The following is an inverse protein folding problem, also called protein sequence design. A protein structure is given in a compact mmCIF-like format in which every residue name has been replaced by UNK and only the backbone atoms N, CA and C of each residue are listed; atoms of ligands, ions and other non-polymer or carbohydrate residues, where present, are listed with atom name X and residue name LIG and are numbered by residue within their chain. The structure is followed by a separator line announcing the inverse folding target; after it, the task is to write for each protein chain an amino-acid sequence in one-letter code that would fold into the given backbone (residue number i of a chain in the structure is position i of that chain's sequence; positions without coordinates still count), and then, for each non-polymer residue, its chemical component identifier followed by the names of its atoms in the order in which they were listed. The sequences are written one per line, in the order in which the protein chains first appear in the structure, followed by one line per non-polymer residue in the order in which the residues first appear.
data_IF_521130461261
#
_entry.id   IF_521130461261
#
_cell.length_a   1.000
_cell.length_b   1.000
_cell.length_c   1.000
_cell.angle_alpha   90.00
_cell.angle_beta   90.00
_cell.angle_gamma   90.00
#
_symmetry.space_group_name_H-M   'P 1'
#
loop_
_entity.id
_entity.type
_entity.pdbx_description
1 polymer ?
#
# COMPACT_ATOMS: atom_id res chain seq x y z
N UNK A 1 -0.91 39.34 -6.65
CA UNK A 1 -2.29 39.90 -5.83
C UNK A 1 -1.34 38.88 -4.87
N UNK A 2 -0.48 39.09 -3.77
CA UNK A 2 0.10 38.29 -2.60
C UNK A 2 -1.32 38.42 -1.69
N UNK A 3 -2.30 37.03 -1.58
CA UNK A 3 -3.20 37.38 -0.27
C UNK A 3 -2.16 36.78 0.92
N UNK A 4 -2.13 38.38 1.29
CA UNK A 4 -2.14 38.20 3.19
C UNK A 4 -2.69 37.34 4.10
N UNK A 5 -1.95 35.80 4.05
CA UNK A 5 -2.50 35.12 5.14
C UNK A 5 -2.19 35.58 6.70
N UNK A 6 -3.46 35.96 7.19
CA UNK A 6 -4.26 36.56 8.57
C UNK A 6 -3.35 35.20 9.15
N UNK A 7 -2.48 35.29 10.23
CA UNK A 7 -2.08 35.06 10.99
C UNK A 7 -2.47 34.19 12.57
N UNK A 8 -2.78 32.89 11.92
CA UNK A 8 -4.46 31.92 12.58
C UNK A 8 -4.15 32.41 13.91
N UNK A 9 -5.21 32.61 15.18
CA UNK A 9 -5.19 33.29 15.80
C UNK A 9 -4.90 31.65 17.23
N UNK A 10 -4.50 32.50 18.03
CA UNK A 10 -3.39 31.17 19.06
C UNK A 10 -4.43 30.56 20.10
N UNK A 11 -5.24 30.43 19.84
CA UNK A 11 -6.64 29.11 20.76
C UNK A 11 -7.51 28.70 20.09
N UNK A 12 -7.47 27.55 19.07
CA UNK A 12 -8.09 26.60 18.64
C UNK A 12 -7.56 25.05 19.34
N UNK A 13 -8.48 24.75 19.05
CA UNK A 13 -8.32 22.95 19.89
C UNK A 13 -7.74 22.59 18.61
N UNK A 14 -6.11 22.32 18.43
CA UNK A 14 -5.56 22.17 16.97
C UNK A 14 -5.11 20.32 17.64
N UNK A 15 -5.73 19.68 16.69
CA UNK A 15 -5.70 18.42 16.19
C UNK A 15 -6.54 17.87 15.48
N UNK A 16 -6.27 16.30 14.70
CA UNK A 16 -6.77 15.86 14.18
C UNK A 16 -8.06 14.91 14.88
N UNK A 17 -8.87 15.34 14.84
CA UNK A 17 -10.14 14.43 15.42
C UNK A 17 -11.01 12.61 14.41
N UNK A 18 -10.83 12.22 14.98
CA UNK A 18 -11.66 11.20 14.39
C UNK A 18 -12.74 11.50 14.07
N UNK A 19 -13.85 12.37 14.77
CA UNK A 19 -15.11 12.32 13.98
C UNK A 19 -14.88 13.40 12.40
N UNK A 20 -13.50 13.84 12.29
CA UNK A 20 -13.23 14.52 11.06
C UNK A 20 -12.45 13.62 9.85
N UNK A 21 -12.21 12.16 10.27
CA UNK A 21 -11.95 11.55 9.50
C UNK A 21 -13.02 11.14 7.86
N UNK A 22 -12.54 11.48 7.19
CA UNK A 22 -13.41 11.56 5.61
C UNK A 22 -13.16 10.59 4.30
N UNK A 23 -11.98 10.15 4.37
CA UNK A 23 -11.16 9.17 3.57
C UNK A 23 -10.07 8.46 3.87
N UNK A 24 -9.87 7.29 3.30
CA UNK A 24 -8.88 6.73 3.25
C UNK A 24 -7.71 6.77 2.08
N UNK A 25 -7.08 7.42 1.45
CA UNK A 25 -5.94 7.13 0.05
C UNK A 25 -5.09 7.39 -0.28
N UNK A 26 -5.06 6.09 -1.21
CA UNK A 26 -4.15 5.15 -1.11
C UNK A 26 -3.48 5.43 -2.63
N UNK A 27 -2.14 5.90 -2.57
CA UNK A 27 -1.78 6.23 -3.21
C UNK A 27 -1.12 5.71 -4.20
N UNK A 28 -1.18 5.11 -5.14
CA UNK A 28 -0.90 3.88 -6.28
C UNK A 28 -0.28 4.44 -6.96
N UNK A 29 0.44 5.68 -7.56
CA UNK A 29 1.33 5.93 -8.67
C UNK A 29 2.98 5.59 -8.52
N UNK A 30 3.21 4.99 -9.70
CA UNK A 30 5.02 4.83 -9.60
C UNK A 30 5.47 5.97 -10.49
N UNK A 31 6.54 6.75 -10.16
CA UNK A 31 7.56 7.34 -11.84
C UNK A 31 7.71 6.64 -12.90
N UNK A 32 8.09 5.10 -12.56
CA UNK A 32 8.19 4.14 -13.56
C UNK A 32 8.04 2.57 -12.97
N UNK A 33 7.04 2.17 -14.47
CA UNK A 33 6.55 0.75 -13.91
C UNK A 33 8.13 -0.38 -13.81
N UNK A 34 8.10 -0.62 -12.01
CA UNK A 34 9.78 -1.64 -11.69
C UNK A 34 8.85 -3.00 -12.31
N UNK A 35 9.57 -3.93 -12.54
CA UNK A 35 9.97 -5.21 -13.33
C UNK A 35 9.37 -5.76 -12.89
N UNK A 36 8.59 -6.03 -11.84
CA UNK A 36 7.90 -6.95 -10.88
C UNK A 36 6.50 -6.81 -12.05
N UNK A 37 5.87 -5.14 -11.82
CA UNK A 37 4.82 -4.52 -12.50
C UNK A 37 4.55 -5.00 -14.25
N UNK A 38 5.90 -4.87 -14.44
CA UNK A 38 5.90 -5.17 -16.36
C UNK A 38 5.40 -6.69 -16.55
N UNK A 39 6.21 -7.59 -15.65
CA UNK A 39 6.06 -9.04 -15.77
C UNK A 39 4.63 -9.54 -15.73
N UNK A 40 3.96 -9.24 -14.56
CA UNK A 40 2.65 -9.27 -13.93
C UNK A 40 1.52 -8.92 -15.39
N UNK A 41 1.92 -8.00 -15.66
CA UNK A 41 0.91 -7.19 -16.57
C UNK A 41 -0.67 -6.83 -15.91
N UNK A 42 -0.79 -6.72 -14.99
CA UNK A 42 -1.86 -6.11 -14.07
C UNK A 42 -1.06 -5.30 -12.68
N UNK A 43 -2.34 -4.93 -12.25
CA UNK A 43 -2.03 -3.68 -10.78
C UNK A 43 -1.15 -4.92 -10.00
N UNK A 44 -0.33 -3.92 -8.69
CA UNK A 44 0.40 -4.58 -7.88
C UNK A 44 -0.82 -4.61 -6.73
N UNK A 45 -2.07 -3.78 -6.68
CA UNK A 45 -3.16 -4.43 -5.80
C UNK A 45 -3.77 -5.49 -5.89
N UNK A 46 -3.58 -5.75 -7.13
CA UNK A 46 -4.20 -7.68 -7.64
C UNK A 46 -3.39 -8.42 -7.60
N UNK A 47 -2.53 -7.94 -7.08
CA UNK A 47 -1.47 -9.15 -6.48
C UNK A 47 -1.64 -10.38 -4.86
N UNK A 48 -1.85 -11.38 -4.82
CA UNK A 48 -2.52 -12.38 -4.18
C UNK A 48 -1.79 -11.66 -2.58
N UNK A 49 -3.24 -11.68 -1.65
CA UNK A 49 -2.39 -11.25 -0.33
C UNK A 49 -2.44 -12.90 0.66
N UNK A 50 -3.64 -13.55 0.33
CA UNK A 50 -4.22 -14.60 0.68
C UNK A 50 -4.67 -15.36 -0.52
N UNK A 51 -5.56 -16.95 -0.70
CA UNK A 51 -5.84 -17.45 -1.75
C UNK A 51 -7.69 -16.54 -1.71
N UNK A 52 -7.72 -15.91 -3.16
CA UNK A 52 -8.88 -15.71 -3.24
C UNK A 52 -9.03 -14.02 -2.56
N UNK A 53 -7.97 -13.27 -2.19
CA UNK A 53 -7.86 -12.23 -1.44
C UNK A 53 -7.22 -11.18 -2.09
N UNK A 54 -7.12 -10.18 -2.65
CA UNK A 54 -5.83 -9.20 -3.09
C UNK A 54 -5.27 -8.34 -1.67
N UNK A 55 -4.38 -7.73 -2.24
CA UNK A 55 -3.98 -6.52 -1.14
C UNK A 55 -4.26 -5.67 -1.28
N UNK A 56 -5.28 -5.31 -2.24
CA UNK A 56 -6.46 -4.34 -2.40
C UNK A 56 -7.87 -4.93 -0.99
N UNK A 57 -7.81 -5.71 -0.92
CA UNK A 57 -8.93 -6.52 0.30
C UNK A 57 -8.84 -5.80 1.24
N UNK A 58 -6.81 -6.37 1.28
CA UNK A 58 -6.04 -6.23 2.60
C UNK A 58 -6.33 -4.86 3.46
N UNK A 59 -6.38 -3.98 2.41
CA UNK A 59 -6.30 -2.57 2.64
C UNK A 59 -7.78 -2.01 3.14
N UNK A 60 -8.82 -2.67 2.43
CA UNK A 60 -10.13 -2.44 2.69
C UNK A 60 -10.78 -2.93 3.49
N UNK A 61 -10.50 -4.28 4.01
CA UNK A 61 -10.39 -4.80 5.60
C UNK A 61 -10.18 -4.53 6.81
N UNK A 62 -8.59 -3.46 6.85
CA UNK A 62 -8.11 -2.89 7.70
C UNK A 62 -8.92 -1.06 7.53
N UNK A 63 -9.62 -0.83 6.83
CA UNK A 63 -10.28 0.31 6.87
C UNK A 63 -11.69 -0.26 7.52
N UNK A 64 -12.36 -0.96 7.35
CA UNK A 64 -13.62 -1.94 7.27
C UNK A 64 -13.42 -1.87 9.35
N UNK A 65 -12.30 -2.57 9.76
CA UNK A 65 -11.99 -2.77 11.56
C UNK A 65 -11.93 -1.65 11.88
N UNK A 66 -10.99 -0.52 11.51
CA UNK A 66 -10.46 0.40 11.58
C UNK A 66 -12.44 1.56 11.60
N UNK A 67 -13.35 1.54 10.88
CA UNK A 67 -14.59 2.34 11.36
C UNK A 67 -15.43 1.47 12.16
N UNK A 68 -15.41 0.10 12.43
CA UNK A 68 -15.76 -0.28 13.71
C UNK A 68 -14.81 -0.10 14.67
N UNK A 69 -13.83 0.43 14.98
CA UNK A 69 -13.29 0.52 16.00
C UNK A 69 -13.36 2.14 16.78
N UNK A 70 -13.69 2.56 15.39
CA UNK A 70 -13.60 4.31 15.76
C UNK A 70 -14.97 4.95 15.90
N UNK A 71 -16.00 3.96 15.40
CA UNK A 71 -17.39 3.88 15.29
C UNK A 71 -17.64 4.90 14.50
N UNK A 72 -17.43 5.01 13.23
CA UNK A 72 -17.27 6.14 11.99
C UNK A 72 -18.44 4.60 11.59
N UNK A 73 -19.98 5.51 10.74
CA UNK A 73 -20.42 5.26 10.03
C UNK A 73 -20.19 4.57 8.52
N UNK A 74 -18.95 5.17 7.79
CA UNK A 74 -18.13 4.76 6.27
C UNK A 74 -17.28 5.32 6.47
N UNK A 75 -16.00 4.90 5.77
CA UNK A 75 -15.01 5.63 5.38
C UNK A 75 -14.37 5.17 4.06
N UNK A 76 -14.89 5.99 3.00
CA UNK A 76 -14.52 5.90 1.69
C UNK A 76 -12.67 5.69 1.29
N UNK A 77 -12.03 4.45 0.29
CA UNK A 77 -11.20 4.30 0.18
C UNK A 77 -11.27 4.92 -1.48
N UNK A 78 -9.98 5.65 -1.61
CA UNK A 78 -9.71 6.03 -2.94
C UNK A 78 -8.78 5.92 -3.11
N UNK A 79 -8.47 4.89 -4.03
CA UNK A 79 -7.43 4.17 -4.96
C UNK A 79 -6.98 5.43 -6.16
N UNK A 80 -5.73 5.94 -6.35
CA UNK A 80 -5.60 6.74 -7.02
C UNK A 80 -4.41 6.43 -7.47
N UNK A 81 -4.56 6.38 -8.86
CA UNK A 81 -3.48 5.52 -10.10
C UNK A 81 -3.16 6.30 -10.76
N UNK A 82 -1.85 6.24 -11.48
CA UNK A 82 -1.46 7.04 -12.75
C UNK A 82 -2.11 7.01 -13.63
N UNK A 83 -2.05 8.14 -14.99
CA UNK A 83 -2.79 7.71 -16.05
C UNK A 83 -2.14 6.05 -16.91
N UNK A 84 -1.20 5.88 -16.80
CA UNK A 84 -0.53 5.01 -17.67
C UNK A 84 -0.54 3.47 -16.66
N UNK A 85 -0.91 3.40 -15.42
CA UNK A 85 -0.86 1.88 -14.53
C UNK A 85 -2.39 1.53 -14.98
N UNK A 86 -2.39 -0.02 -15.40
CA UNK A 86 -3.47 -0.64 -15.27
C UNK A 86 -4.35 -0.62 -14.23
N UNK A 87 -5.71 -0.34 -14.39
CA UNK A 87 -6.85 -0.61 -13.22
C UNK A 87 -6.71 -1.59 -12.92
N UNK A 88 -7.07 -1.55 -11.35
CA UNK A 88 -6.99 -2.49 -10.68
C UNK A 88 -8.30 -3.50 -10.63
N UNK A 89 -8.73 -4.15 -10.69
CA UNK A 89 -10.16 -5.31 -10.58
C UNK A 89 -10.46 -4.49 -9.49
N UNK A 90 -11.65 -3.60 -9.01
CA UNK A 90 -12.20 -3.37 -8.21
C UNK A 90 -13.14 -4.96 -6.81
N UNK A 91 -12.62 -4.94 -5.99
CA UNK A 91 -13.82 -5.85 -5.29
C UNK A 91 -14.77 -6.14 -5.71
N UNK A 92 -15.38 -7.71 -5.16
CA UNK A 92 -16.63 -7.92 -5.94
C UNK A 92 -17.85 -6.91 -5.09
N UNK A 93 -17.53 -6.65 -3.97
CA UNK A 93 -18.28 -5.37 -2.77
C UNK A 93 -18.05 -4.18 -2.96
N UNK A 94 -16.76 -3.56 -4.01
CA UNK A 94 -16.03 -2.36 -4.17
C UNK A 94 -17.36 -1.51 -3.46
N UNK A 95 -18.45 -1.25 -3.61
CA UNK A 95 -19.50 -0.19 -3.57
C UNK A 95 -20.13 -0.16 -2.41
N UNK A 96 -20.15 -1.65 -1.41
CA UNK A 96 -20.78 -1.70 -0.45
C UNK A 96 -20.16 -1.67 1.10
N UNK A 97 -21.43 -1.64 2.35
CA UNK A 97 -20.20 -1.84 3.82
C UNK A 97 -19.48 -0.79 3.71
N UNK A 98 -18.90 -0.75 4.70
CA UNK A 98 -18.05 0.14 5.99
C UNK A 98 -17.21 1.16 5.12
N UNK A 99 -16.39 0.39 4.09
CA UNK A 99 -15.08 1.12 3.46
C UNK A 99 -15.56 0.98 1.94
N UNK A 100 -16.63 1.65 1.26
CA UNK A 100 -16.20 1.66 -0.50
C UNK A 100 -15.25 1.97 -0.52
N UNK A 101 -14.68 1.17 -2.03
CA UNK A 101 -13.89 1.49 -2.73
C UNK A 101 -13.80 1.90 -4.39
N UNK A 102 -13.33 3.46 -4.41
CA UNK A 102 -13.54 4.09 -5.78
C UNK A 102 -11.72 4.13 -6.10
N UNK A 103 -11.69 4.04 -7.56
CA UNK A 103 -10.53 3.61 -8.03
C UNK A 103 -10.73 5.11 -9.15
N UNK A 104 -9.59 6.05 -9.24
CA UNK A 104 -9.44 7.63 -9.53
C UNK A 104 -8.20 7.80 -10.06
N UNK A 105 -8.47 8.09 -11.90
CA UNK A 105 -7.22 8.46 -12.42
C UNK A 105 -6.42 9.54 -11.91
N UNK A 106 -5.66 9.99 -11.85
CA UNK A 106 -5.08 11.29 -11.59
C UNK A 106 -5.39 11.81 -12.81
N UNK A 107 -6.14 13.07 -13.17
CA UNK A 107 -6.68 13.98 -14.24
C UNK A 107 -5.55 14.47 -15.06
N UNK A 108 -4.31 14.42 -14.25
CA UNK A 108 -3.60 15.93 -14.79
C UNK A 108 -1.79 15.13 -14.68
N UNK A 109 -0.98 15.18 -15.68
CA UNK A 109 0.01 14.40 -15.67
C UNK A 109 1.10 15.24 -15.08
N UNK A 110 1.77 14.87 -14.25
CA UNK A 110 3.04 15.39 -13.51
C UNK A 110 2.54 16.75 -12.48
N UNK A 111 1.79 16.36 -11.50
CA UNK A 111 1.14 16.83 -10.26
C UNK A 111 1.96 16.54 -9.19
N UNK A 112 2.98 15.38 -9.46
CA UNK A 112 3.40 14.69 -8.08
C UNK A 112 2.35 14.54 -6.67
N UNK A 113 2.70 13.73 -5.93
CA UNK A 113 2.05 13.44 -5.01
C UNK A 113 1.22 14.36 -4.07
N UNK A 114 1.64 15.64 -4.15
CA UNK A 114 1.18 16.77 -3.41
C UNK A 114 0.43 16.97 -4.06
N UNK A 115 0.62 17.22 -5.36
CA UNK A 115 -0.53 18.43 -6.53
C UNK A 115 -1.83 17.03 -6.17
N UNK A 116 -1.63 15.99 -6.31
CA UNK A 116 -2.95 15.06 -6.31
C UNK A 116 -3.98 15.00 -5.34
N UNK A 117 -2.98 14.88 -4.02
CA UNK A 117 -3.72 15.23 -2.75
C UNK A 117 -4.29 16.68 -2.59
N UNK A 118 -3.84 17.68 -3.13
CA UNK A 118 -4.58 18.90 -3.31
C UNK A 118 -5.71 19.26 -3.87
N UNK A 119 -5.32 18.29 -4.88
CA UNK A 119 -6.73 18.53 -5.90
C UNK A 119 -7.90 17.63 -5.35
N UNK A 120 -7.60 16.25 -4.40
CA UNK A 120 -8.32 15.75 -4.17
C UNK A 120 -8.78 16.29 -2.65
N UNK A 121 -8.67 17.05 -2.22
CA UNK A 121 -8.84 17.78 -0.89
C UNK A 121 -9.97 19.09 -1.35
N UNK A 122 -9.78 19.90 -2.73
CA UNK A 122 -10.56 20.35 -2.54
C UNK A 122 -12.34 20.34 -2.40
N UNK A 123 -12.86 18.84 -2.20
CA UNK A 123 -14.37 18.69 -2.02
C UNK A 123 -14.40 18.13 -0.34
N UNK A 124 -13.35 18.98 0.31
CA UNK A 124 -13.22 18.71 1.69
C UNK A 124 -13.22 19.95 2.17
N UNK A 125 -13.81 20.02 3.78
CA UNK A 125 -13.27 21.60 4.52
C UNK A 125 -12.16 21.16 4.91
N UNK A 126 -11.65 22.78 5.38
CA UNK A 126 -10.46 22.45 5.73
C UNK A 126 -9.99 21.87 7.44
N UNK A 127 -11.06 21.50 8.04
CA UNK A 127 -11.02 20.43 9.46
C UNK A 127 -10.67 19.14 8.68
N UNK A 128 -11.50 18.71 7.92
CA UNK A 128 -11.72 17.64 7.40
C UNK A 128 -10.01 16.80 7.51
N UNK A 129 -10.03 15.54 7.73
CA UNK A 129 -8.71 14.27 7.91
C UNK A 129 -9.03 13.80 7.02
N UNK A 130 -7.58 13.59 5.99
CA UNK A 130 -7.06 12.38 5.30
C UNK A 130 -6.58 11.29 5.42
N UNK A 131 -6.74 9.93 6.21
CA UNK A 131 -5.69 9.28 5.94
C UNK A 131 -4.83 8.82 4.73
N UNK A 132 -3.58 9.25 4.39
CA UNK A 132 -3.04 8.58 3.55
C UNK A 132 -1.90 7.83 3.51
N UNK A 133 -2.20 7.17 2.74
CA UNK A 133 -0.85 5.46 2.57
C UNK A 133 -0.69 5.26 1.36
N UNK A 134 0.76 4.46 0.97
CA UNK A 134 1.24 4.11 0.14
C UNK A 134 0.65 2.63 -0.29
N UNK A 135 -0.06 3.07 -1.35
CA UNK A 135 -1.28 1.07 -2.10
C UNK A 135 -0.34 0.34 -2.04
N UNK A 136 1.03 0.67 -2.80
CA UNK A 136 2.09 -0.77 -2.98
C UNK A 136 2.80 -1.15 -2.13
N UNK A 137 2.15 -1.45 -0.57
CA UNK A 137 2.18 -2.15 0.47
C UNK A 137 1.41 -2.97 1.00
N UNK A 138 2.11 -3.80 1.83
CA UNK A 138 0.98 -4.83 2.47
C UNK A 138 1.00 -4.18 3.87
N UNK A 139 0.13 -3.94 4.73
CA UNK A 139 -0.20 -3.55 6.18
C UNK A 139 -0.03 -3.99 6.88
N UNK A 140 0.94 -3.99 7.74
CA UNK A 140 1.40 -5.31 8.75
C UNK A 140 1.15 -5.07 9.89
N UNK A 141 0.40 -3.81 10.26
CA UNK A 141 -0.32 -3.70 11.82
C UNK A 141 -1.53 -3.19 11.26
N UNK A 142 -2.41 -3.55 12.87
CA UNK A 142 -4.02 -2.69 12.50
C UNK A 142 -3.90 -1.31 12.02
N UNK A 143 -4.67 -1.04 11.44
CA UNK A 143 -4.69 0.30 10.96
C UNK A 143 -5.21 1.38 12.00
N UNK A 144 -6.18 1.12 12.56
CA UNK A 144 -6.54 1.36 13.35
C UNK A 144 -5.78 2.00 14.80
N UNK A 145 -4.86 1.50 15.21
CA UNK A 145 -3.66 1.70 16.08
C UNK A 145 -3.25 2.57 15.69
N UNK A 146 -2.50 2.27 14.35
CA UNK A 146 -1.63 3.46 14.19
C UNK A 146 -2.44 4.82 13.55
N UNK A 147 -3.25 4.85 13.02
CA UNK A 147 -4.34 6.16 13.04
C UNK A 147 -4.37 6.72 14.41
N UNK A 148 -5.02 6.07 15.12
CA UNK A 148 -4.89 6.41 16.39
C UNK A 148 -3.65 7.05 16.47
N UNK A 149 -2.85 6.64 16.80
CA UNK A 149 -1.84 7.10 17.34
C UNK A 149 -1.12 8.55 16.77
N UNK A 150 -1.06 8.47 15.54
CA UNK A 150 -1.08 9.66 14.49
C UNK A 150 -2.37 10.81 14.88
N UNK A 151 -3.40 10.50 15.17
CA UNK A 151 -4.22 11.15 15.37
C UNK A 151 -3.96 12.02 16.98
N UNK A 152 -3.35 11.08 17.83
CA UNK A 152 -3.34 11.61 19.49
C UNK A 152 -1.72 12.23 19.26
N UNK A 153 -1.11 11.89 18.13
CA UNK A 153 0.24 13.34 17.92
C UNK A 153 -0.23 14.96 17.98
N UNK A 154 -1.65 15.12 17.66
CA UNK A 154 -2.28 16.29 17.41
C UNK A 154 -1.06 17.30 16.31
N UNK A 155 -0.91 16.44 15.39
CA UNK A 155 -0.83 17.65 14.34
C UNK A 155 -1.42 18.10 13.38
N UNK A 156 -1.28 19.14 12.28
CA UNK A 156 -1.85 19.33 11.41
C UNK A 156 -1.73 18.51 10.07
N UNK A 157 -0.24 17.81 10.59
CA UNK A 157 0.14 16.52 9.53
C UNK A 157 0.38 15.57 10.69
N UNK A 158 0.76 14.61 10.46
CA UNK A 158 1.37 13.23 11.33
C UNK A 158 2.19 12.32 10.17
N UNK A 159 2.87 11.54 10.71
CA UNK A 159 3.43 10.86 9.60
C UNK A 159 3.85 10.17 10.38
N UNK A 160 4.04 8.69 10.04
CA UNK A 160 4.95 7.27 10.72
C UNK A 160 6.05 7.31 10.31
N UNK A 161 7.38 7.55 10.79
CA UNK A 161 8.97 6.61 10.55
C UNK A 161 8.81 5.21 11.30
N UNK A 162 9.97 4.54 10.88
CA UNK A 162 10.28 3.58 12.01
C UNK A 162 11.58 4.24 12.64
N UNK A 163 12.55 3.18 13.49
CA UNK A 163 13.27 3.75 13.75
C UNK A 163 14.94 3.52 13.24
N UNK A 164 14.52 3.23 12.20
CA UNK A 164 15.80 3.36 11.25
C UNK A 164 15.48 4.27 10.64
N UNK A 165 14.87 5.32 10.75
CA UNK A 165 14.36 6.50 10.02
C UNK A 165 13.75 6.05 8.83
N UNK A 166 13.21 5.03 8.56
CA UNK A 166 12.50 4.89 7.19
C UNK A 166 11.19 5.56 7.47
N UNK A 167 10.45 5.89 6.56
CA UNK A 167 9.28 6.48 6.42
C UNK A 167 8.48 5.14 5.93
N UNK A 168 6.99 5.18 6.89
CA UNK A 168 5.99 3.72 6.44
C UNK A 168 5.48 4.33 5.35
N UNK A 169 5.28 5.31 5.07
CA UNK A 169 4.34 5.91 3.79
C UNK A 169 2.77 5.72 4.29
N UNK A 170 2.31 6.08 5.74
CA UNK A 170 1.05 5.55 6.13
C UNK A 170 1.08 7.19 6.76
N UNK A 171 0.21 8.46 6.81
CA UNK A 171 0.14 9.55 7.61
C UNK A 171 -1.38 9.90 7.49
N UNK A 172 -1.55 10.77 8.41
CA UNK A 172 -2.78 12.03 8.37
C UNK A 172 -2.67 13.31 8.27
N UNK A 173 -3.81 13.78 7.77
CA UNK A 173 -3.04 14.77 7.41
C UNK A 173 -4.70 15.74 7.40
N UNK A 174 -4.79 17.12 7.54
CA UNK A 174 -5.53 17.96 7.27
C UNK A 174 -6.18 18.77 6.45
N UNK A 175 -7.05 18.59 5.59
CA UNK A 175 -7.37 18.86 4.17
C UNK A 175 -6.73 20.51 4.33
N UNK A 176 -7.02 21.43 5.41
CA UNK A 176 -6.62 22.93 5.26
C UNK A 176 -5.19 23.55 5.00
N UNK A 177 -4.02 22.05 5.09
CA UNK A 177 -2.50 22.78 5.05
C UNK A 177 -2.45 22.20 3.64
N UNK A 178 -3.24 21.32 2.90
CA UNK A 178 -2.60 21.29 1.43
C UNK A 178 -3.15 22.54 0.86
N UNK A 179 -4.03 23.80 0.94
CA UNK A 179 -4.17 24.96 0.25
C UNK A 179 -2.73 25.52 0.01
N UNK A 180 -1.79 25.25 1.13
CA UNK A 180 -0.30 25.82 0.74
C UNK A 180 0.13 25.43 -0.14
N UNK A 181 0.31 24.20 -0.55
CA UNK A 181 0.80 23.39 -2.08
C UNK A 181 0.29 24.68 -3.33
N UNK A 182 0.76 24.80 -4.18
CA UNK A 182 0.98 25.66 -5.11
C UNK A 182 -0.63 24.72 -6.21
N UNK A 183 -1.24 25.56 -7.22
CA UNK A 183 -2.73 25.08 -7.79
C UNK A 183 -2.22 24.63 -8.83
N UNK A 184 -0.59 24.72 -9.48
CA UNK A 184 -0.18 23.96 -10.86
C UNK A 184 0.79 23.94 -10.47
N UNK A 185 1.83 22.67 -11.38
CA UNK A 185 2.76 22.42 -11.12
C UNK A 185 3.58 20.71 -10.51
N UNK A 186 4.45 20.78 -10.26
CA UNK A 186 4.69 19.37 -9.68
C UNK A 186 5.70 19.55 -8.49
N UNK A 187 4.74 18.37 -7.35
CA UNK A 187 5.05 18.87 -6.10
C UNK A 187 5.31 17.63 -5.66
N UNK A 188 6.35 17.07 -5.50
CA UNK A 188 6.50 16.14 -4.26
C UNK A 188 5.91 16.22 -3.03
N UNK A 189 5.16 15.30 -2.34
CA UNK A 189 4.52 15.71 -0.86
C UNK A 189 5.77 15.57 0.03
N UNK A 190 6.50 14.87 0.08
CA UNK A 190 7.53 14.07 0.48
C UNK A 190 8.62 15.30 0.90
N UNK A 191 9.14 14.98 -0.13
CA UNK A 191 10.42 16.25 -0.14
C UNK A 191 10.41 17.72 -0.40
N UNK A 192 9.31 18.12 -0.94
CA UNK A 192 8.83 19.67 -1.09
C UNK A 192 7.85 20.04 -0.73
N UNK A 193 6.35 19.28 -0.27
CA UNK A 193 5.42 19.79 -0.09
C UNK A 193 5.48 19.86 2.06
N UNK A 194 5.67 18.37 2.33
CA UNK A 194 6.15 18.87 4.25
C UNK A 194 7.13 20.04 4.58
N UNK A 195 8.08 20.11 3.66
CA UNK A 195 8.90 21.06 4.20
C UNK A 195 8.12 22.45 4.12
N UNK A 196 7.34 22.70 3.10
CA UNK A 196 6.50 23.72 2.52
C UNK A 196 5.54 23.81 4.16
N UNK A 197 4.76 22.76 4.39
CA UNK A 197 3.68 22.74 5.35
C UNK A 197 4.29 22.98 6.61
N UNK A 198 5.59 22.65 7.35
CA UNK A 198 6.29 22.64 8.51
C UNK A 198 6.69 23.70 8.48
N UNK A 199 6.99 25.12 7.74
CA UNK A 199 7.06 26.73 7.98
C UNK A 199 5.90 27.48 8.49
N UNK A 200 4.87 26.82 8.30
CA UNK A 200 3.45 27.34 8.79
C UNK A 200 2.72 26.41 9.75
N UNK A 201 2.88 24.89 9.62
CA UNK A 201 2.19 24.11 10.56
C UNK A 201 2.82 23.18 11.13
N UNK A 202 1.98 22.62 12.34
CA UNK A 202 2.62 21.18 13.10
C UNK A 202 2.53 19.92 12.35
N UNK A 203 3.96 19.89 11.73
CA UNK A 203 3.87 18.19 10.89
C UNK A 203 4.90 17.72 12.76
N UNK A 204 4.06 16.39 13.13
CA UNK A 204 4.46 15.73 13.65
C UNK A 204 4.74 14.07 13.17
N UNK A 205 6.08 13.23 13.99
CA UNK A 205 6.55 12.00 13.79
C UNK A 205 5.99 11.40 14.44
N UNK A 206 5.29 9.81 14.45
CA UNK A 206 5.31 9.03 15.14
C UNK A 206 6.05 8.24 14.85
N UNK A 207 6.59 7.55 15.63
CA UNK A 207 7.75 6.10 15.76
C UNK A 207 7.65 5.13 16.15
N UNK A 208 7.73 3.91 15.25
CA UNK A 208 7.48 2.52 15.23
C UNK A 208 8.61 1.61 15.06
N UNK A 209 9.15 0.87 16.26
CA UNK A 209 10.07 -0.29 16.36
C UNK A 209 9.72 -1.16 15.22
N UNK A 210 8.48 -1.48 14.32
CA UNK A 210 8.45 -2.11 13.35
C UNK A 210 7.47 -1.91 12.64
N UNK A 211 7.62 -2.48 11.07
CA UNK A 211 7.18 -2.08 10.18
C UNK A 211 5.21 -2.04 10.44
N UNK A 212 4.87 -0.94 10.10
CA UNK A 212 3.41 -0.40 10.22
C UNK A 212 2.99 -1.41 8.47
N UNK A 213 3.79 -0.99 7.43
CA UNK A 213 3.43 -1.84 6.32
C UNK A 213 5.11 -2.44 5.12
N UNK A 214 4.59 -2.66 4.44
CA UNK A 214 6.06 -3.71 4.33
C UNK A 214 5.73 -3.41 2.43
N UNK A 215 6.99 -2.31 1.82
CA UNK A 215 6.64 -1.92 0.38
C UNK A 215 6.60 -3.47 -0.52
N UNK A 216 5.95 -3.30 -1.63
CA UNK A 216 6.10 -4.90 -2.40
C UNK A 216 6.83 -4.20 -3.89
N UNK A 217 7.61 -3.24 -3.87
CA UNK A 217 7.52 -3.12 -5.75
C UNK A 217 8.84 -4.05 -6.41
N UNK A 218 9.41 -5.28 -5.84
CA UNK A 218 10.37 -6.38 -5.86
C UNK A 218 9.27 -7.29 -5.90
N UNK A 219 9.75 -8.51 -6.50
CA UNK A 219 9.50 -9.81 -6.43
C UNK A 219 9.80 -10.53 -5.20
N UNK A 220 11.31 -10.09 -4.61
CA UNK A 220 11.95 -10.17 -3.39
C UNK A 220 11.55 -9.63 -2.54
N UNK A 221 10.64 -8.49 -1.95
CA UNK A 221 10.12 -7.59 -1.29
C UNK A 221 8.61 -7.78 -1.49
N UNK A 222 7.60 -8.59 -2.50
CA UNK A 222 6.36 -8.72 -2.12
C UNK A 222 6.35 -10.54 -1.24
N UNK A 223 7.32 -11.46 -1.82
CA UNK A 223 7.67 -12.69 -1.39
C UNK A 223 7.36 -12.40 0.69
N UNK A 224 8.96 -11.44 0.98
CA UNK A 224 9.20 -11.74 2.12
C UNK A 224 7.93 -10.58 2.80
N UNK A 225 6.90 -9.62 2.22
CA UNK A 225 6.07 -9.20 2.65
C UNK A 225 4.81 -10.58 2.97
N UNK A 226 4.62 -11.03 1.87
CA UNK A 226 3.56 -12.37 2.22
C UNK A 226 4.24 -13.03 3.47
N UNK A 227 5.87 -13.61 3.70
CA UNK A 227 5.72 -14.24 4.71
C UNK A 227 5.73 -13.79 6.03
N UNK A 228 6.00 -12.71 5.84
CA UNK A 228 5.68 -11.93 7.75
C UNK A 228 4.52 -11.54 7.85
N UNK A 229 4.19 -11.57 7.04
CA UNK A 229 2.30 -11.56 7.14
C UNK A 229 1.59 -12.72 7.43
N UNK A 230 1.74 -14.15 6.42
CA UNK A 230 1.52 -15.01 6.90
C UNK A 230 1.74 -15.92 8.32
N UNK A 231 3.03 -15.27 8.46
CA UNK A 231 3.13 -15.75 9.88
C UNK A 231 2.83 -14.87 10.98
N UNK A 232 2.56 -13.78 10.79
CA UNK A 232 1.83 -12.69 12.10
C UNK A 232 0.30 -13.70 11.84
N UNK A 233 -0.05 -13.75 10.64
CA UNK A 233 -1.50 -14.91 10.68
C UNK A 233 -1.43 -16.29 11.95
N UNK A 234 -0.40 -16.81 11.72
CA UNK A 234 -0.35 -17.89 12.58
C UNK A 234 0.21 -17.67 13.78
N UNK A 235 0.59 -16.13 14.57
CA UNK A 235 0.81 -16.01 15.92
C UNK A 235 2.35 -16.17 15.70
N UNK A 236 2.97 -16.18 14.72
CA UNK A 236 4.50 -16.72 14.79
C UNK A 236 5.41 -15.06 14.91
N UNK A 237 6.13 -14.92 15.58
CA UNK A 237 6.87 -13.82 15.28
C UNK A 237 7.55 -13.87 14.44
N UNK A 238 8.03 -12.09 13.88
CA UNK A 238 9.16 -12.30 13.20
C UNK A 238 10.48 -12.80 13.84
N UNK A 239 11.12 -13.02 12.65
CA UNK A 239 12.60 -13.75 13.97
C UNK A 239 13.53 -12.48 13.77
N UNK A 240 14.17 -11.99 14.59
CA UNK A 240 15.23 -10.76 14.73
C UNK A 240 16.01 -11.39 14.49
N UNK A 241 16.82 -12.38 13.97
CA UNK A 241 18.20 -12.83 13.86
C UNK A 241 17.41 -12.88 12.21
N UNK A 242 18.54 -12.35 11.25
CA UNK A 242 18.80 -12.04 10.13
C UNK A 242 19.05 -13.41 9.64
N UNK A 243 20.23 -14.59 10.11
CA UNK A 243 20.65 -15.46 10.10
C UNK A 243 20.02 -16.95 10.14
N UNK A 244 18.58 -16.69 11.12
CA UNK A 244 18.06 -17.97 11.00
C UNK A 244 17.56 -18.31 9.83
N UNK A 245 17.64 -20.04 9.69
CA UNK A 245 17.30 -20.51 8.50
C UNK A 245 16.07 -20.91 8.48
N UNK A 246 15.08 -20.23 8.64
CA UNK A 246 13.61 -20.79 8.47
C UNK A 246 13.50 -21.89 6.96
N UNK A 247 13.38 -22.98 7.47
CA UNK A 247 12.81 -24.05 5.88
C UNK A 247 11.28 -24.79 6.16
N UNK A 248 10.46 -23.37 7.15
CA UNK A 248 9.24 -24.00 6.62
C UNK A 248 8.62 -22.77 6.00
N UNK A 249 7.48 -23.20 4.87
CA UNK A 249 7.13 -22.74 3.81
C UNK A 249 5.94 -21.75 4.73
N UNK A 250 5.80 -20.76 4.53
CA UNK A 250 4.76 -19.78 5.39
C UNK A 250 3.88 -20.03 4.50
N UNK A 251 3.91 -19.95 3.35
CA UNK A 251 2.46 -19.90 2.36
C UNK A 251 2.76 -20.47 0.91
N UNK A 252 1.47 -20.41 0.38
CA UNK A 252 1.28 -21.23 -0.96
C UNK A 252 0.69 -20.81 -1.82
N UNK A 253 0.18 -19.66 -2.42
CA UNK A 253 -0.75 -19.26 -3.29
C UNK A 253 -0.79 -19.70 -4.27
N UNK A 254 -2.01 -20.37 -5.20
CA UNK A 254 -2.16 -20.97 -6.19
C UNK A 254 -3.48 -19.98 -6.53
N UNK A 255 -3.18 -18.73 -7.42
CA UNK A 255 -4.65 -18.57 -7.95
C UNK A 255 -5.69 -19.01 -8.79
N UNK A 256 -7.12 -18.90 -8.97
CA UNK A 256 -8.24 -19.37 -10.09
C UNK A 256 -7.70 -18.65 -11.47
N UNK A 257 -7.65 -20.06 -12.20
CA UNK A 257 -7.02 -20.00 -13.25
C UNK A 257 -4.84 -20.63 -13.65
N UNK A 258 -4.93 -20.67 -12.02
CA UNK A 258 -3.78 -21.17 -12.58
C UNK A 258 -3.74 -22.77 -12.51
N UNK A 259 -2.37 -23.58 -12.96
CA UNK A 259 -2.33 -24.46 -12.76
C UNK A 259 -1.05 -25.14 -12.23
N UNK A 260 -1.22 -26.52 -10.96
CA UNK A 260 -0.07 -27.03 -10.61
C UNK A 260 -0.64 -28.24 -10.40
N UNK A 261 0.65 -29.23 -11.25
CA UNK A 261 -0.01 -30.16 -11.41
C UNK A 261 0.77 -31.71 -10.05
N UNK A 262 0.52 -32.49 -10.49
CA UNK A 262 0.79 -33.26 -8.96
C UNK A 262 2.17 -33.52 -8.86
N UNK A 263 2.40 -33.86 -7.71
CA UNK A 263 4.12 -33.71 -7.23
C UNK A 263 5.03 -32.56 -7.26
N UNK A 264 4.45 -31.17 -7.68
CA UNK A 264 4.81 -30.21 -7.74
C UNK A 264 5.40 -29.56 -6.05
N UNK A 265 6.47 -29.10 -5.86
CA UNK A 265 6.47 -28.52 -4.16
C UNK A 265 6.92 -27.38 -4.54
N UNK A 266 5.97 -26.58 -3.97
CA UNK A 266 6.26 -24.65 -3.12
C UNK A 266 6.93 -24.77 -1.93
N UNK A 267 7.10 -23.69 -1.60
CA UNK A 267 7.90 -23.09 -0.32
C UNK A 267 8.22 -21.61 -0.71
N UNK A 268 7.24 -20.66 -0.27
CA UNK A 268 6.58 -19.43 -0.48
C UNK A 268 6.44 -19.01 -1.41
N UNK A 269 5.83 -19.43 -3.00
CA UNK A 269 5.75 -19.30 -3.62
C UNK A 269 4.29 -19.10 -4.14
N UNK A 270 4.11 -18.01 -5.21
CA UNK A 270 3.08 -17.81 -5.84
C UNK A 270 2.55 -17.96 -7.55
N UNK A 271 1.84 -18.53 -7.72
CA UNK A 271 1.15 -19.04 -8.72
C UNK A 271 0.08 -18.40 -9.35
N UNK A 272 0.33 -17.23 -10.32
CA UNK A 272 -0.57 -15.95 -10.86
C UNK A 272 -0.95 -16.81 -11.40
N UNK A 273 -3.08 -16.45 -11.93
CA UNK A 273 -3.64 -16.96 -12.93
C UNK A 273 -3.14 -16.85 -14.49
N UNK A 274 -3.16 -17.75 -15.00
CA UNK A 274 -2.52 -18.45 -16.18
C UNK A 274 -0.84 -18.84 -16.10
N UNK A 275 -0.41 -18.55 -15.07
CA UNK A 275 0.71 -19.24 -14.58
C UNK A 275 0.62 -21.30 -14.64
N UNK A 276 1.62 -21.46 -14.67
CA UNK A 276 1.52 -23.85 -14.73
C UNK A 276 2.92 -24.03 -14.13
N UNK A 277 2.97 -24.47 -13.35
CA UNK A 277 4.18 -25.63 -12.50
C UNK A 277 3.82 -26.92 -13.14
N UNK A 278 4.43 -27.28 -13.90
CA UNK A 278 4.67 -29.13 -13.89
C UNK A 278 4.80 -29.67 -13.09
N UNK A 279 4.89 -31.31 -13.30
CA UNK A 279 5.00 -32.42 -11.93
C UNK A 279 6.23 -32.34 -11.83
N UNK A 280 6.28 -32.56 -10.54
CA UNK A 280 7.61 -32.55 -9.90
C UNK A 280 8.24 -31.28 -10.19
N UNK A 281 8.47 -29.92 -10.30
CA UNK A 281 9.21 -29.00 -10.15
C UNK A 281 8.99 -28.39 -8.59
N UNK A 282 10.10 -27.64 -8.28
CA UNK A 282 10.35 -26.45 -7.37
C UNK A 282 10.46 -25.67 -7.53
N UNK A 283 9.32 -24.97 -6.93
CA UNK A 283 9.13 -23.05 -6.94
C UNK A 283 9.55 -22.86 -5.25
N UNK A 284 10.51 -22.19 -5.17
CA UNK A 284 11.01 -21.59 -3.75
C UNK A 284 10.97 -19.82 -4.58
N UNK A 285 10.12 -19.14 -3.33
CA UNK A 285 10.63 -17.45 -3.12
C UNK A 285 10.82 -16.72 -4.09
N UNK A 286 9.39 -17.51 -5.18
CA UNK A 286 9.01 -17.47 -6.38
C UNK A 286 7.48 -17.11 -7.00
N UNK A 287 7.36 -16.08 -7.53
CA UNK A 287 5.84 -15.90 -8.34
C UNK A 287 6.16 -16.16 -9.88
N UNK A 288 5.29 -17.54 -10.23
CA UNK A 288 5.09 -17.33 -11.67
C UNK A 288 3.99 -16.37 -12.22
N UNK A 289 4.19 -15.83 -12.87
CA UNK A 289 3.43 -14.79 -13.84
C UNK A 289 2.71 -15.70 -15.12
N UNK A 290 1.90 -15.20 -15.26
CA UNK A 290 1.14 -14.93 -16.50
C UNK A 290 1.05 -15.84 -17.75
N UNK A 291 1.08 -16.97 -18.00
CA UNK A 291 1.86 -17.28 -19.30
C UNK A 291 3.48 -17.65 -19.16
N UNK A 292 4.12 -17.51 -17.81
CA UNK A 292 4.88 -18.36 -17.13
C UNK A 292 4.98 -19.77 -16.34
N UNK A 293 5.82 -20.65 -17.26
CA UNK A 293 5.86 -21.94 -17.13
C UNK A 293 7.36 -22.51 -16.53
N UNK A 294 7.05 -23.56 -15.62
CA UNK A 294 8.14 -24.05 -14.73
C UNK A 294 7.92 -25.16 -14.77
N UNK A 295 8.91 -25.57 -15.66
CA UNK A 295 9.06 -27.03 -16.40
C UNK A 295 9.32 -28.36 -15.53
N UNK A 296 8.74 -29.65 -15.42
CA UNK A 296 8.79 -30.69 -14.73
C UNK A 296 10.21 -31.28 -14.34
N UNK A 297 10.16 -30.82 -13.03
CA UNK A 297 11.35 -31.17 -12.41
C UNK A 297 12.22 -30.18 -12.49
N UNK A 298 12.21 -29.18 -13.07
CA UNK A 298 12.72 -28.14 -12.96
C UNK A 298 12.82 -27.67 -11.36
N UNK A 299 13.64 -26.82 -10.65
CA UNK A 299 14.20 -26.14 -9.52
C UNK A 299 13.88 -24.40 -10.09
N UNK A 300 13.17 -23.62 -9.12
CA UNK A 300 13.34 -22.06 -9.37
C UNK A 300 13.49 -21.44 -7.86
N UNK A 301 14.49 -20.62 -7.63
CA UNK A 301 14.47 -20.28 -6.79
C UNK A 301 14.71 -18.60 -6.73
N UNK A 302 13.77 -17.36 -6.05
CA UNK A 302 14.19 -15.81 -5.93
C UNK A 302 13.69 -15.53 -7.53
N UNK A 303 12.81 -16.41 -8.52
CA UNK A 303 12.67 -16.04 -10.05
C UNK A 303 11.51 -15.31 -9.82
N UNK A 304 10.86 -14.46 -11.22
CA UNK A 304 9.72 -14.29 -11.79
C UNK A 304 9.98 -14.99 -13.01
N UNK A 305 9.10 -15.76 -13.07
CA UNK A 305 8.80 -16.70 -14.06
C UNK A 305 7.51 -16.14 -15.21
N UNK A 306 7.89 -16.10 -16.06
CA UNK A 306 7.46 -14.96 -16.93
C UNK A 306 7.55 -15.94 -18.48
N UNK A 307 6.52 -15.73 -19.52
CA UNK A 307 6.43 -16.06 -20.69
C UNK A 307 8.14 -15.67 -21.41
N UNK A 308 8.33 -16.54 -22.32
CA UNK A 308 9.76 -16.45 -23.05
C UNK A 308 11.22 -15.90 -22.19
N UNK A 309 11.32 -16.11 -20.55
CA UNK A 309 12.24 -15.79 -19.71
C UNK A 309 13.32 -17.29 -20.15
N UNK A 310 12.98 -18.22 -20.59
CA UNK A 310 13.81 -19.37 -20.91
C UNK A 310 14.81 -19.14 -21.43
N UNK A 311 16.21 -18.59 -20.12
CA UNK A 311 17.35 -19.12 -20.68
C UNK A 311 18.14 -17.98 -21.47
N UNK A 312 18.48 -17.27 -20.53
CA UNK A 312 20.28 -16.43 -21.09
C UNK A 312 20.37 -15.17 -20.29
N UNK A 313 20.87 -15.31 -18.88
CA UNK A 313 21.78 -14.25 -18.44
C UNK A 313 23.01 -15.35 -18.27
#
# INVERSE_FOLDING_TARGET
MSRSVAPLSASRDYGCSREKLRAMVLLAGSVSPGRLLQRIGRSLFELPLEKGYTILDGWRRQVADMVGVFGLGTLPVRVLIDRGSPEPAAPANAADGPAPVTIERDPQELRGTGGVLRDISVGYEDDDVLVVANAAAVPMMPLHEVVDSLLRARGDVAIVSHEDGTPSGIMVLRCGVLRLLPEVGFVDLKEQGLSSIAAAHRVNVVSYSRPTSVPIRTTSAYIAALRSYHRRLRGEEDSSDPYAEDWQPAFTIIEEGASAAGGARFHDAVVLTGGRVEAGAVVVQSVVCPGGVVRRGATVVDELVSRGASGGE
#
